data_IF_366106556151
#
_entry.id   IF_366106556151
#
_cell.length_a   1.000
_cell.length_b   1.000
_cell.length_c   1.000
_cell.angle_alpha   90.00
_cell.angle_beta   90.00
_cell.angle_gamma   90.00
#
_symmetry.space_group_name_H-M   'P 1'
#
loop_
_entity.id
_entity.type
_entity.pdbx_description
1 polymer ?
#
# COMPACT_ATOMS: atom_id res chain seq x y z
N UNK A 1 11.26 7.06 13.49
CA UNK A 1 10.37 6.56 12.37
C UNK A 1 9.07 7.01 12.42
N UNK A 2 8.21 7.71 12.13
CA UNK A 2 7.05 7.82 12.38
C UNK A 2 6.22 6.66 12.21
N UNK A 3 5.64 6.03 13.58
CA UNK A 3 4.57 4.82 13.12
C UNK A 3 3.05 5.49 13.00
N UNK A 4 2.10 4.35 12.63
CA UNK A 4 0.95 4.76 12.38
C UNK A 4 -0.13 5.27 13.45
N UNK A 5 -0.54 6.15 13.77
CA UNK A 5 -1.79 6.51 14.22
C UNK A 5 -3.12 6.38 14.29
N UNK A 6 -4.04 7.14 14.99
CA UNK A 6 -5.40 7.27 14.52
C UNK A 6 -5.81 8.24 13.77
N UNK A 7 -4.89 9.38 13.33
CA UNK A 7 -5.29 10.33 12.88
C UNK A 7 -4.87 10.02 10.70
N UNK A 8 -3.49 8.55 11.13
CA UNK A 8 -3.45 8.54 9.45
C UNK A 8 -4.53 7.45 9.17
N UNK A 9 -5.05 6.65 10.07
CA UNK A 9 -6.69 5.86 9.84
C UNK A 9 -7.58 6.95 9.49
N UNK A 10 -8.12 7.72 10.36
CA UNK A 10 -9.03 8.81 10.25
C UNK A 10 -9.29 9.41 8.77
N UNK A 11 -7.82 9.83 7.93
CA UNK A 11 -7.72 10.45 7.35
C UNK A 11 -7.75 9.58 6.26
N UNK A 12 -7.26 8.25 6.12
CA UNK A 12 -7.27 7.12 4.83
C UNK A 12 -9.16 6.84 4.37
N UNK A 13 -9.89 6.79 5.90
CA UNK A 13 -10.87 6.56 5.49
C UNK A 13 -11.96 7.60 4.84
N UNK A 14 -11.26 9.02 5.61
CA UNK A 14 -11.88 10.05 4.80
C UNK A 14 -11.64 10.55 3.55
N UNK A 15 -10.65 10.18 3.09
CA UNK A 15 -10.55 10.39 1.43
C UNK A 15 -10.81 9.04 1.03
N UNK A 16 -11.22 7.43 1.15
CA UNK A 16 -11.91 6.84 0.41
C UNK A 16 -13.34 6.89 0.56
N UNK A 17 -14.16 7.94 1.72
CA UNK A 17 -15.16 8.07 1.86
C UNK A 17 -15.70 9.22 0.26
N UNK A 18 -14.67 10.22 0.86
CA UNK A 18 -15.21 11.24 0.14
C UNK A 18 -15.32 10.71 -1.75
N UNK A 19 -14.08 10.14 -1.64
CA UNK A 19 -13.66 9.44 -3.23
C UNK A 19 -15.28 8.42 -3.75
N UNK A 20 -16.03 7.97 -2.94
CA UNK A 20 -17.00 7.13 -2.98
C UNK A 20 -17.87 8.22 -2.95
N UNK A 21 -18.22 9.48 -2.90
CA UNK A 21 -19.72 10.51 -2.79
C UNK A 21 -19.32 10.97 -4.67
N UNK A 22 -20.24 10.87 -5.60
CA UNK A 22 -20.16 11.21 -6.74
C UNK A 22 -20.86 12.48 -6.87
N UNK A 23 -21.28 12.97 -6.23
CA UNK A 23 -22.65 13.85 -5.89
C UNK A 23 -21.85 15.38 -5.28
N UNK A 24 -21.03 15.32 -5.05
CA UNK A 24 -19.68 16.78 -4.61
C UNK A 24 -18.26 15.97 -5.09
N UNK A 25 -17.72 15.40 -5.62
CA UNK A 25 -16.57 15.09 -6.12
C UNK A 25 -15.65 16.31 -6.39
N UNK A 26 -16.37 16.55 -7.73
CA UNK A 26 -15.25 17.59 -8.16
C UNK A 26 -14.82 19.32 -7.52
N UNK A 27 -16.08 19.58 -6.87
CA UNK A 27 -15.94 20.36 -5.81
C UNK A 27 -14.85 20.50 -4.67
N UNK A 28 -15.28 18.60 -4.36
CA UNK A 28 -14.45 18.97 -3.45
C UNK A 28 -12.94 18.64 -3.38
N UNK A 29 -12.50 18.23 -4.81
CA UNK A 29 -11.52 17.92 -5.51
C UNK A 29 -10.95 19.27 -5.94
N UNK A 30 -11.67 20.26 -6.29
CA UNK A 30 -10.96 21.59 -6.64
C UNK A 30 -9.97 22.05 -5.00
N UNK A 31 -11.10 21.95 -4.33
CA UNK A 31 -11.02 22.71 -3.20
C UNK A 31 -9.49 21.85 -2.02
N UNK A 32 -9.65 20.38 -2.24
CA UNK A 32 -8.46 19.52 -2.18
C UNK A 32 -6.91 20.23 -2.69
N UNK A 33 -7.37 20.11 -4.19
CA UNK A 33 -5.87 21.05 -4.98
C UNK A 33 -5.60 22.22 -4.30
N UNK A 34 -6.58 23.42 -4.40
CA UNK A 34 -6.20 24.59 -3.81
C UNK A 34 -5.64 24.37 -2.66
N UNK A 35 -5.98 24.01 -1.79
CA UNK A 35 -5.24 23.66 -0.43
C UNK A 35 -3.58 23.10 -0.29
N UNK A 36 -3.74 21.92 -1.24
CA UNK A 36 -2.61 21.25 -1.53
C UNK A 36 -1.17 22.76 -1.85
N UNK A 37 -1.61 23.36 -3.30
CA UNK A 37 -1.19 24.10 -3.09
C UNK A 37 -0.80 25.37 -2.51
N UNK A 38 -1.39 26.03 -2.02
CA UNK A 38 -2.00 26.89 -1.05
C UNK A 38 -0.85 26.84 0.54
N UNK A 39 -0.32 25.54 0.20
CA UNK A 39 0.15 24.89 1.74
C UNK A 39 1.48 24.57 1.63
N UNK A 40 2.32 25.17 0.74
CA UNK A 40 3.51 24.14 0.49
C UNK A 40 4.58 23.06 1.66
N UNK A 41 4.17 23.46 2.37
CA UNK A 41 5.12 22.81 4.00
C UNK A 41 3.75 22.02 4.70
N UNK A 42 2.73 21.56 4.00
CA UNK A 42 1.75 21.26 4.91
C UNK A 42 1.90 19.41 4.21
N UNK A 43 2.46 18.69 5.19
CA UNK A 43 2.21 17.06 5.08
C UNK A 43 1.12 16.97 5.00
N UNK A 44 0.32 17.19 5.80
CA UNK A 44 -1.20 16.37 5.63
C UNK A 44 -2.23 16.82 4.42
N UNK A 45 -1.81 17.62 3.44
CA UNK A 45 -2.50 18.31 2.71
C UNK A 45 -2.17 17.30 1.72
N UNK A 46 -0.47 17.43 1.49
CA UNK A 46 -0.13 16.80 0.51
C UNK A 46 -0.16 15.20 0.53
N UNK A 47 -0.17 14.33 1.67
CA UNK A 47 -0.70 12.79 2.08
C UNK A 47 -2.34 12.96 1.36
N UNK A 48 -3.33 13.82 1.79
CA UNK A 48 -4.45 13.85 1.31
C UNK A 48 -4.69 13.72 -0.29
N UNK A 49 -3.84 15.15 -0.64
CA UNK A 49 -4.07 15.27 -2.03
C UNK A 49 -3.61 14.16 -2.65
N UNK A 50 -2.83 13.51 -2.89
CA UNK A 50 -1.73 12.09 -3.21
C UNK A 50 -2.96 10.89 -3.25
N UNK A 51 -3.01 10.55 -2.14
CA UNK A 51 -3.80 9.04 -1.61
C UNK A 51 -5.27 9.53 -2.55
N UNK A 52 -6.25 10.80 -2.47
CA UNK A 52 -7.24 10.91 -3.75
C UNK A 52 -6.53 10.69 -4.95
N UNK A 53 -5.69 11.24 -5.72
CA UNK A 53 -5.12 10.96 -7.23
C UNK A 53 -4.67 9.02 -6.93
N UNK A 54 -4.19 8.34 -6.31
CA UNK A 54 -3.85 6.96 -5.90
C UNK A 54 -5.15 6.45 -6.12
N UNK A 55 -6.80 7.10 -5.51
CA UNK A 55 -7.40 6.24 -5.89
C UNK A 55 -8.62 6.07 -6.77
N UNK A 56 -8.50 7.63 -7.33
CA UNK A 56 -8.62 7.91 -8.51
C UNK A 56 -7.74 7.32 -10.10
N UNK A 57 -6.65 6.82 -9.46
CA UNK A 57 -5.72 5.93 -10.66
C UNK A 57 -6.61 4.75 -10.82
N UNK A 58 -7.10 4.20 -9.81
CA UNK A 58 -7.63 2.95 -9.16
C UNK A 58 -8.72 2.58 -9.89
N UNK A 59 -9.75 4.06 -9.86
CA UNK A 59 -11.48 3.52 -10.70
C UNK A 59 -11.32 3.97 -11.89
N UNK A 60 -10.66 3.49 -12.99
CA UNK A 60 -10.91 3.73 -14.75
C UNK A 60 -10.60 2.11 -14.88
N UNK A 61 -11.59 1.74 -15.65
CA UNK A 61 -12.00 0.17 -15.91
C UNK A 61 -10.32 0.06 -16.95
N UNK A 62 -9.80 1.02 -17.48
CA UNK A 62 -8.81 0.60 -18.38
C UNK A 62 -7.58 2.23 -18.33
N UNK A 63 -6.36 2.01 -18.28
CA UNK A 63 -5.51 2.59 -17.58
C UNK A 63 -5.29 3.01 -16.59
N UNK A 64 -4.27 2.95 -15.49
CA UNK A 64 -3.95 4.05 -14.64
C UNK A 64 -3.57 5.09 -15.50
N UNK A 65 -4.62 6.42 -15.14
CA UNK A 65 -3.80 7.39 -15.65
C UNK A 65 -2.77 8.27 -15.12
N UNK A 66 -2.16 8.46 -16.12
CA UNK A 66 -0.52 8.25 -15.69
C UNK A 66 -0.25 9.80 -14.94
N UNK A 67 -1.13 10.76 -15.45
CA UNK A 67 -1.48 11.87 -14.85
C UNK A 67 -1.39 11.83 -13.47
N UNK A 68 -2.34 11.03 -13.41
CA UNK A 68 -2.52 10.74 -11.61
C UNK A 68 -1.53 10.19 -10.51
N UNK A 69 -0.97 9.56 -11.02
CA UNK A 69 0.36 8.48 -10.62
C UNK A 69 1.23 9.34 -10.46
N UNK A 70 1.60 10.56 -11.25
CA UNK A 70 2.50 11.25 -11.19
C UNK A 70 2.31 12.55 -9.71
N UNK A 71 1.26 12.80 -10.18
CA UNK A 71 0.64 13.54 -8.74
C UNK A 71 0.58 12.97 -7.66
N UNK A 72 0.19 11.81 -7.66
CA UNK A 72 0.58 11.04 -6.41
C UNK A 72 1.92 10.85 -6.04
N UNK A 73 3.14 10.88 -7.00
CA UNK A 73 4.40 10.28 -6.30
C UNK A 73 4.91 12.05 -5.91
N UNK A 74 4.50 12.78 -6.63
CA UNK A 74 4.72 14.51 -6.28
C UNK A 74 4.42 14.86 -5.01
N UNK A 75 3.21 14.31 -4.62
CA UNK A 75 2.82 14.98 -3.29
C UNK A 75 3.51 13.51 -2.48
N UNK A 76 3.75 12.32 -2.58
CA UNK A 76 4.33 11.79 -1.66
C UNK A 76 5.75 12.13 -1.26
N UNK A 77 6.27 12.45 -2.45
CA UNK A 77 8.09 12.88 -1.97
C UNK A 77 7.89 14.51 -1.69
N UNK A 78 6.85 15.30 -1.49
CA UNK A 78 6.33 16.46 -0.67
C UNK A 78 6.27 15.67 1.07
N UNK A 79 5.67 14.99 1.01
CA UNK A 79 5.19 14.16 2.34
C UNK A 79 6.71 14.12 2.74
N UNK A 80 7.40 13.24 1.78
CA UNK A 80 8.45 12.68 2.60
C UNK A 80 10.20 13.87 2.87
N UNK A 81 9.92 14.93 1.98
CA UNK A 81 10.74 15.97 2.24
C UNK A 81 10.59 16.71 3.55
N UNK A 82 9.13 16.60 4.21
CA UNK A 82 8.94 16.60 5.39
C UNK A 82 9.49 15.67 6.70
N UNK A 83 8.92 15.00 6.31
CA UNK A 83 8.70 13.52 7.46
C UNK A 83 9.23 12.48 6.55
N UNK A 84 11.12 11.96 6.56
CA UNK A 84 11.13 11.25 5.63
C UNK A 84 11.35 9.62 5.95
N UNK A 85 11.10 9.54 7.27
CA UNK A 85 10.96 8.19 7.98
C UNK A 85 9.08 8.17 8.18
N UNK A 86 8.31 8.12 7.49
CA UNK A 86 6.63 8.28 7.53
C UNK A 86 6.60 6.95 6.81
N UNK A 87 6.75 6.17 7.26
CA UNK A 87 6.05 4.67 7.20
C UNK A 87 5.46 4.36 6.42
N UNK A 88 4.14 4.87 6.69
CA UNK A 88 2.43 4.51 5.45
C UNK A 88 3.10 5.24 4.34
N UNK A 89 3.54 6.28 3.66
CA UNK A 89 3.95 7.05 2.75
C UNK A 89 4.57 6.47 2.20
N UNK A 90 5.96 5.77 2.56
CA UNK A 90 6.38 4.76 1.50
C UNK A 90 5.84 3.29 1.44
N UNK A 91 5.31 2.91 2.38
CA UNK A 91 4.50 1.59 2.26
C UNK A 91 2.96 1.68 1.01
N UNK A 92 2.67 2.96 0.96
CA UNK A 92 1.75 3.20 -0.16
C UNK A 92 2.17 3.67 -1.49
N UNK A 93 3.22 4.27 -1.36
CA UNK A 93 4.46 4.34 -2.70
C UNK A 93 4.72 3.20 -3.14
N UNK A 94 5.32 2.41 -2.18
CA UNK A 94 5.71 0.71 -2.83
C UNK A 94 4.79 -0.23 -3.20
N UNK A 95 3.16 -0.13 -3.02
CA UNK A 95 2.19 -0.65 -3.33
C UNK A 95 2.16 0.05 -4.56
N UNK A 96 1.85 1.05 -4.49
CA UNK A 96 1.75 1.96 -6.19
C UNK A 96 2.59 1.45 -6.99
N UNK A 97 3.86 1.87 -7.28
CA UNK A 97 5.28 0.86 -7.56
C UNK A 97 5.40 -0.39 -8.07
N UNK A 98 4.63 -0.79 -7.22
CA UNK A 98 4.30 -2.35 -7.65
C UNK A 98 3.03 -2.85 -8.65
N UNK A 99 2.11 -1.96 -8.19
CA UNK A 99 1.04 -2.10 -9.53
C UNK A 99 1.17 -1.71 -10.70
N UNK A 100 2.56 -0.86 -10.77
CA UNK A 100 2.86 0.03 -12.13
C UNK A 100 4.08 -0.78 -13.09
N UNK A 101 4.76 -1.85 -12.31
CA UNK A 101 5.89 -2.15 -12.45
C UNK A 101 6.11 -2.66 -14.22
N UNK A 102 4.98 -3.45 -14.12
CA UNK A 102 5.05 -4.28 -15.62
C UNK A 102 4.62 -3.12 -16.65
N UNK A 103 4.12 -2.18 -16.12
CA UNK A 103 3.78 -1.17 -17.46
C UNK A 103 5.00 0.15 -17.70
N UNK A 104 5.52 0.44 -16.63
CA UNK A 104 7.04 0.96 -16.74
C UNK A 104 7.74 1.02 -15.49
N UNK A 105 8.66 0.80 -15.81
CA UNK A 105 10.29 0.31 -14.99
C UNK A 105 10.59 1.39 -13.78
N UNK A 106 10.26 1.06 -13.00
CA UNK A 106 10.10 1.70 -11.88
C UNK A 106 11.10 1.11 -10.70
N UNK A 107 11.94 0.26 -11.40
CA UNK A 107 12.82 -0.75 -10.58
C UNK A 107 13.56 -0.23 -9.25
N UNK A 108 14.87 0.70 -9.89
CA UNK A 108 15.54 1.56 -8.97
C UNK A 108 14.41 2.54 -7.59
N UNK A 109 13.65 3.10 -8.39
CA UNK A 109 12.88 3.93 -6.87
C UNK A 109 12.13 2.91 -5.89
N UNK A 110 11.16 1.84 -6.60
CA UNK A 110 11.05 0.70 -5.99
C UNK A 110 11.79 -0.21 -5.08
N UNK A 111 12.71 -0.10 -5.30
CA UNK A 111 13.91 -1.24 -4.74
C UNK A 111 14.62 -0.27 -3.37
N UNK A 112 14.94 1.16 -4.09
CA UNK A 112 15.37 2.33 -2.84
C UNK A 112 13.79 2.48 -1.51
N UNK A 113 12.55 2.67 -2.16
CA UNK A 113 11.53 2.43 -1.26
C UNK A 113 11.29 1.41 -0.20
N UNK A 114 11.26 0.13 -0.56
CA UNK A 114 11.44 -0.91 -0.41
C UNK A 114 12.77 -0.96 0.46
N UNK A 115 13.59 -0.82 0.70
CA UNK A 115 15.07 -0.48 1.40
C UNK A 115 14.81 -0.10 2.28
N UNK A 116 14.09 1.48 2.25
CA UNK A 116 14.07 2.70 3.12
C UNK A 116 13.13 2.21 4.32
N UNK A 117 12.10 1.05 3.91
CA UNK A 117 11.05 0.78 4.72
C UNK A 117 11.59 -0.51 5.74
N UNK A 118 12.78 -1.37 5.33
CA UNK A 118 13.58 -2.67 5.52
C UNK A 118 14.17 -2.05 6.75
N UNK A 119 15.20 -0.83 6.20
CA UNK A 119 15.85 0.28 6.93
C UNK A 119 15.20 0.71 8.28
N UNK A 120 14.52 1.46 8.09
CA UNK A 120 13.55 2.05 9.10
C UNK A 120 13.31 0.95 10.14
N UNK A 121 12.11 -0.19 9.98
CA UNK A 121 12.06 -0.97 10.14
C UNK A 121 12.97 -2.06 11.23
N UNK A 122 14.18 -1.88 10.36
CA UNK A 122 15.66 -3.04 11.50
C UNK A 122 15.76 -2.13 12.29
N UNK A 123 16.16 -0.50 12.10
CA UNK A 123 16.63 0.17 13.14
C UNK A 123 15.52 0.86 14.32
N UNK A 124 14.28 -0.31 14.07
CA UNK A 124 13.09 0.42 15.63
C UNK A 124 13.47 -0.83 16.71
N UNK A 125 12.94 -0.71 17.68
CA UNK A 125 12.88 -1.42 18.89
C UNK A 125 11.32 -2.18 18.99
N UNK A 126 10.51 -1.26 18.59
CA UNK A 126 8.90 -1.79 18.81
C UNK A 126 8.83 -2.15 16.94
N UNK A 127 8.31 -3.41 17.41
CA UNK A 127 8.15 -3.93 15.95
C UNK A 127 6.61 -4.35 15.73
N UNK A 128 5.80 -3.49 14.54
CA UNK A 128 4.48 -3.93 14.54
C UNK A 128 3.92 -4.77 13.80
N UNK A 129 2.92 -5.49 13.75
CA UNK A 129 2.48 -6.27 13.09
C UNK A 129 2.23 -6.14 11.34
N UNK A 130 2.21 -5.09 11.14
CA UNK A 130 1.79 -4.27 9.78
C UNK A 130 3.36 -4.35 8.87
N UNK A 131 4.36 -4.25 9.51
CA UNK A 131 5.80 -4.53 9.11
C UNK A 131 6.12 -5.78 8.15
N UNK A 132 5.09 -6.58 8.26
CA UNK A 132 5.34 -7.36 7.71
C UNK A 132 5.33 -7.48 6.14
N UNK A 133 4.72 -6.58 5.47
CA UNK A 133 4.19 -5.91 4.22
C UNK A 133 5.14 -5.45 3.51
N UNK A 134 6.45 -4.85 3.93
CA UNK A 134 7.28 -4.86 2.97
C UNK A 134 8.06 -5.86 2.48
N UNK A 135 8.34 -7.00 3.11
CA UNK A 135 9.35 -8.42 3.41
C UNK A 135 8.16 -8.81 2.18
N UNK A 136 6.74 -8.65 2.31
CA UNK A 136 5.60 -9.49 1.32
C UNK A 136 5.90 -8.89 -0.19
N UNK A 137 5.67 -7.45 0.00
CA UNK A 137 6.52 -6.73 -1.47
C UNK A 137 7.92 -6.75 -2.21
N UNK A 138 9.00 -7.15 -1.23
CA UNK A 138 10.26 -7.62 -1.75
C UNK A 138 10.22 -8.92 -2.39
N UNK A 139 9.21 -9.61 -1.58
CA UNK A 139 9.34 -10.98 -2.06
C UNK A 139 8.28 -11.11 -3.57
N UNK A 140 7.51 -10.57 -3.54
CA UNK A 140 6.31 -10.31 -4.83
C UNK A 140 7.87 -9.76 -5.98
N UNK A 141 8.58 -8.56 -5.39
CA UNK A 141 9.48 -8.54 -6.61
C UNK A 141 10.44 -9.09 -7.26
N UNK A 142 11.06 -9.54 -6.31
CA UNK A 142 11.88 -10.97 -6.86
C UNK A 142 11.05 -11.98 -7.16
N UNK A 143 9.93 -12.57 -7.22
CA UNK A 143 9.15 -13.66 -8.25
C UNK A 143 9.11 -12.96 -9.66
N UNK A 144 8.68 -11.44 -9.29
CA UNK A 144 7.63 -11.38 -10.43
C UNK A 144 8.81 -10.39 -11.64
N UNK A 145 9.42 -10.04 -10.95
CA UNK A 145 10.43 -9.07 -11.37
C UNK A 145 12.15 -9.63 -11.90
N UNK A 146 12.31 -9.99 -10.94
CA UNK A 146 14.24 -11.11 -10.66
C UNK A 146 13.88 -12.36 -11.40
N UNK A 147 12.40 -12.93 -10.98
CA UNK A 147 12.15 -14.23 -11.19
C UNK A 147 13.12 -15.43 -10.44
N UNK A 148 13.31 -14.74 -9.02
CA UNK A 148 14.26 -15.69 -7.99
C UNK A 148 13.16 -16.04 -7.29
N UNK A 149 12.57 -17.31 -7.37
CA UNK A 149 12.12 -17.97 -6.68
C UNK A 149 12.88 -18.11 -5.16
N UNK A 150 13.70 -18.29 -5.21
CA UNK A 150 14.58 -18.74 -3.75
C UNK A 150 14.81 -17.32 -3.04
N UNK A 151 15.07 -16.34 -3.50
CA UNK A 151 15.03 -14.84 -2.75
C UNK A 151 13.51 -14.55 -2.39
N UNK A 152 12.52 -14.99 -3.24
CA UNK A 152 11.30 -14.79 -2.84
C UNK A 152 10.67 -15.42 -1.45
N UNK A 153 11.04 -16.86 -1.31
CA UNK A 153 11.42 -17.36 -0.15
C UNK A 153 12.00 -16.79 0.66
N UNK A 154 13.21 -16.98 0.82
CA UNK A 154 13.86 -15.93 1.46
C UNK A 154 13.36 -14.74 2.03
N UNK A 155 12.55 -13.93 1.18
CA UNK A 155 12.28 -12.64 2.37
C UNK A 155 11.07 -12.92 2.98
N UNK A 156 10.15 -13.77 2.45
CA UNK A 156 8.96 -14.03 3.07
C UNK A 156 9.71 -15.00 4.88
N UNK A 157 10.93 -15.61 4.91
CA UNK A 157 11.20 -16.22 5.95
C UNK A 157 11.60 -15.34 6.71
N UNK A 158 12.25 -14.51 6.15
CA UNK A 158 12.61 -13.14 6.62
C UNK A 158 11.88 -12.73 7.96
N UNK A 159 11.03 -11.96 7.04
CA UNK A 159 9.65 -11.15 7.37
C UNK A 159 8.84 -12.09 8.48
N UNK A 160 8.91 -13.36 8.65
CA UNK A 160 7.98 -14.40 9.37
C UNK A 160 8.78 -14.46 10.55
N UNK A 161 10.16 -14.34 10.69
CA UNK A 161 11.01 -14.44 12.09
C UNK A 161 11.10 -12.95 12.43
N UNK A 162 11.03 -11.82 11.37
CA UNK A 162 11.64 -10.56 11.83
C UNK A 162 10.81 -9.82 12.87
N UNK A 163 9.13 -10.54 12.39
CA UNK A 163 8.24 -9.32 12.61
C UNK A 163 7.17 -10.28 13.50
N UNK A 164 6.93 -9.66 14.98
CA UNK A 164 6.08 -9.96 15.77
C UNK A 164 4.23 -10.88 15.58
N UNK A 165 4.07 -11.77 15.57
CA UNK A 165 3.02 -12.56 15.07
C UNK A 165 1.63 -11.29 15.82
N UNK A 166 1.24 -10.47 15.13
CA UNK A 166 -0.60 -10.33 15.85
C UNK A 166 -1.46 -9.22 14.76
N UNK A 167 -2.43 -8.77 15.58
CA UNK A 167 -3.50 -8.14 14.87
C UNK A 167 -2.88 -6.63 14.32
N UNK A 168 -2.86 -6.67 12.85
CA UNK A 168 -2.70 -5.03 12.45
C UNK A 168 -4.03 -4.08 12.67
N UNK A 169 -4.06 -3.06 14.06
CA UNK A 169 -5.02 -2.67 14.32
C UNK A 169 -5.63 -1.48 13.81
N UNK A 170 -5.27 -1.04 12.84
CA UNK A 170 -5.69 -0.34 11.44
C UNK A 170 -7.16 -1.45 10.52
N UNK A 171 -8.34 -1.40 10.60
CA UNK A 171 -8.55 -2.43 10.19
C UNK A 171 -8.67 -1.36 8.91
N UNK A 172 -8.48 -0.31 7.93
CA UNK A 172 -8.69 0.19 6.61
C UNK A 172 -7.38 0.10 5.71
N UNK A 173 -6.34 0.33 7.21
CA UNK A 173 -5.45 0.14 6.25
C UNK A 173 -4.88 -1.59 5.79
N UNK A 174 -5.18 -2.47 7.53
CA UNK A 174 -5.31 -3.55 6.64
C UNK A 174 -6.14 -4.13 5.51
N UNK A 175 -7.16 -3.71 5.18
CA UNK A 175 -7.97 -4.51 3.80
C UNK A 175 -6.90 -3.61 3.06
N UNK A 176 -6.25 -2.60 2.78
CA UNK A 176 -5.17 -2.16 1.62
C UNK A 176 -4.64 -3.01 1.35
N UNK A 177 -3.74 -3.18 2.73
CA UNK A 177 -2.36 -3.70 2.19
C UNK A 177 -3.08 -5.44 1.97
N UNK A 178 -4.23 -5.53 2.47
CA UNK A 178 -4.01 -7.14 2.07
C UNK A 178 -4.71 -7.30 0.76
N UNK A 179 -4.99 -6.00 0.03
CA UNK A 179 -5.43 -6.40 -1.43
C UNK A 179 -3.97 -6.63 -2.32
N UNK A 180 -3.49 -5.94 -2.12
CA UNK A 180 -1.65 -6.17 -2.59
C UNK A 180 -0.90 -7.94 -2.49
N UNK A 181 -1.40 -8.58 -0.72
CA UNK A 181 -1.27 -9.68 -1.08
C UNK A 181 -2.23 -10.92 -1.77
N UNK A 182 -3.50 -10.50 -1.88
CA UNK A 182 -4.35 -10.97 -2.93
C UNK A 182 -4.03 -10.94 -4.64
N UNK A 183 -3.36 -9.84 -4.84
CA UNK A 183 -3.02 -9.82 -6.19
C UNK A 183 -1.51 -10.91 -6.52
N UNK A 184 -0.71 -10.15 -5.53
CA UNK A 184 0.52 -11.22 -5.56
C UNK A 184 0.41 -13.23 -5.48
N UNK A 185 -0.85 -13.51 -4.88
CA UNK A 185 -1.41 -14.53 -4.79
C UNK A 185 -1.97 -15.08 -5.95
N UNK A 186 -2.43 -14.32 -6.67
CA UNK A 186 -3.07 -14.07 -7.91
C UNK A 186 -1.87 -14.61 -8.67
N UNK A 187 -0.90 -14.02 -9.18
CA UNK A 187 0.34 -13.64 -9.93
C UNK A 187 1.03 -15.04 -9.73
N UNK A 188 1.46 -15.73 -8.77
CA UNK A 188 1.71 -17.15 -8.18
C UNK A 188 0.71 -17.80 -8.85
N UNK A 189 -0.43 -18.01 -8.36
CA UNK A 189 -1.67 -19.09 -9.16
C UNK A 189 -1.41 -19.33 -10.36
N UNK A 190 -1.35 -18.03 -10.93
CA UNK A 190 -1.02 -18.20 -12.83
C UNK A 190 0.15 -18.81 -12.95
N UNK A 191 1.34 -18.65 -12.18
CA UNK A 191 2.52 -19.50 -12.28
C UNK A 191 2.68 -20.63 -11.76
N UNK A 192 1.63 -21.68 -11.22
CA UNK A 192 1.35 -22.60 -10.76
C UNK A 192 2.24 -22.74 -9.58
N UNK A 193 3.02 -21.71 -8.68
CA UNK A 193 3.53 -22.73 -7.88
C UNK A 193 2.70 -22.22 -6.64
N UNK A 194 2.06 -23.19 -6.17
CA UNK A 194 1.45 -23.84 -4.96
C UNK A 194 1.85 -23.66 -3.58
N UNK A 195 3.26 -23.74 -3.27
CA UNK A 195 4.52 -23.75 -2.52
C UNK A 195 4.27 -22.53 -1.95
N UNK A 196 4.52 -21.35 -2.97
CA UNK A 196 4.72 -19.97 -2.01
C UNK A 196 3.60 -19.55 -2.12
N UNK A 197 1.97 -19.69 -3.00
CA UNK A 197 0.90 -19.90 -2.68
C UNK A 197 0.54 -19.67 -0.88
N UNK A 198 1.18 -20.81 -0.51
CA UNK A 198 0.73 -21.30 0.19
C UNK A 198 1.01 -20.75 1.60
N UNK A 199 2.67 -20.68 1.10
CA UNK A 199 3.58 -19.72 2.18
C UNK A 199 2.94 -18.44 2.61
N UNK A 200 2.27 -17.67 1.63
CA UNK A 200 1.85 -16.05 1.66
C UNK A 200 0.43 -16.15 2.37
N UNK A 201 -0.23 -17.46 1.91
CA UNK A 201 -1.67 -17.55 2.65
C UNK A 201 -1.48 -17.45 4.22
N UNK A 202 -0.56 -18.55 4.36
CA UNK A 202 0.11 -18.67 5.87
C UNK A 202 0.03 -17.67 6.71
N UNK A 203 0.83 -16.40 5.89
CA UNK A 203 1.93 -15.51 6.79
C UNK A 203 0.08 -14.09 6.18
N UNK A 204 -0.68 -14.31 5.58
CA UNK A 204 -1.62 -13.40 5.41
C UNK A 204 -3.06 -14.27 6.68
N UNK A 205 -2.79 -15.14 6.76
CA UNK A 205 -3.51 -15.73 7.80
C UNK A 205 -3.18 -15.02 9.08
N UNK A 206 -1.69 -15.19 9.45
CA UNK A 206 -0.79 -14.69 10.66
C UNK A 206 -1.36 -13.53 11.02
N UNK A 207 -1.27 -12.54 9.97
CA UNK A 207 -1.00 -11.08 10.30
C UNK A 207 -2.41 -10.24 9.92
N UNK A 208 -3.10 -10.74 8.99
CA UNK A 208 -4.04 -9.68 7.86
C UNK A 208 -5.83 -10.56 8.35
N UNK A 209 -5.61 -11.56 9.06
CA UNK A 209 -7.03 -12.03 10.04
C UNK A 209 -7.02 -11.50 11.11
N UNK A 210 -8.29 -11.11 11.46
CA UNK A 210 -8.94 -10.20 12.66
C UNK A 210 -10.50 -10.22 12.06
N UNK A 211 -11.53 -10.46 12.54
CA UNK A 211 -13.08 -9.96 12.54
C UNK A 211 -13.15 -9.86 11.09
N UNK A 212 -13.75 -11.40 10.49
CA UNK A 212 -14.73 -11.31 8.88
C UNK A 212 -15.86 -11.82 9.50
N UNK A 213 -16.27 -12.25 10.56
CA UNK A 213 -17.50 -13.40 10.64
C UNK A 213 -18.47 -12.61 10.90
N UNK A 214 -18.47 -10.99 11.07
CA UNK A 214 -19.66 -9.70 11.42
C UNK A 214 -19.85 -9.36 10.00
N UNK A 215 -20.56 -9.62 9.10
CA UNK A 215 -21.55 -8.83 7.93
C UNK A 215 -21.27 -9.63 6.24
N UNK A 216 -22.35 -10.98 6.08
CA UNK A 216 -22.36 -11.39 5.20
C UNK A 216 -23.53 -10.42 4.31
N UNK A 217 -23.38 -8.98 5.08
CA UNK A 217 -24.18 -7.90 3.92
C UNK A 217 -23.54 -6.56 3.59
N UNK A 218 -22.54 -7.12 2.88
CA UNK A 218 -21.54 -5.83 2.00
C UNK A 218 -22.00 -6.75 0.62
N UNK A 219 -23.08 -6.97 0.51
CA UNK A 219 -23.34 -7.23 -0.78
C UNK A 219 -22.73 -6.27 -2.13
N UNK A 220 -22.16 -6.60 -3.22
CA UNK A 220 -21.60 -5.59 -4.22
C UNK A 220 -20.25 -4.41 -3.36
N UNK A 221 -19.22 -4.86 -2.80
CA UNK A 221 -18.13 -4.14 -3.18
C UNK A 221 -17.58 -5.55 -4.23
N UNK A 222 -17.92 -5.41 -5.62
CA UNK A 222 -17.50 -5.77 -6.85
C UNK A 222 -15.61 -5.85 -7.30
N UNK A 223 -15.68 -6.82 -7.36
CA UNK A 223 -14.40 -7.25 -8.03
C UNK A 223 -14.05 -6.73 -9.07
N UNK A 224 -14.44 -5.86 -9.34
CA UNK A 224 -14.27 -4.40 -10.59
C UNK A 224 -13.76 -3.44 -10.98
N UNK A 225 -12.72 -3.08 -9.01
CA UNK A 225 -12.13 -2.28 -9.22
C UNK A 225 -10.79 -2.30 -8.69
N UNK A 226 -10.11 -3.76 -8.80
CA UNK A 226 -8.69 -3.66 -8.58
C UNK A 226 -8.10 -4.76 -9.68
#
# INVERSE_FOLDING_TARGET
MKYLDKNDEELLNTIILMSNFPSRSERIEAQMEKYYIDNPNNAEAAFAYGLLHMIKSSKKENSLSTQNVDVFFEAYERVLKIIPDYWLVHALKANVLLSIIEIVRYDDELLETLDALLQMQDGTVQKEAYFIFPYICRAEYAFIIEQDRQKCIDFLARGEKAIPVGTIKFPILKKYLFVRIKEFMGKIRTANDYEIENKIRGLAKKYFTGDNQGHQNATKLRSDYL
#
